data_IF_980174284419
#
_entry.id   IF_980174284419
#
_cell.length_a   1.000
_cell.length_b   1.000
_cell.length_c   1.000
_cell.angle_alpha   90.00
_cell.angle_beta   90.00
_cell.angle_gamma   90.00
#
_symmetry.space_group_name_H-M   'P 1'
#
loop_
_entity.id
_entity.type
_entity.pdbx_description
1 polymer ?
#
# COMPACT_ATOMS: atom_id res chain seq x y z
N UNK A 1 0.39 0.75 -9.51
CA UNK A 1 -1.43 -0.45 -9.77
C UNK A 1 -1.48 -0.12 -7.36
N UNK A 2 -2.12 -0.71 -7.08
CA UNK A 2 -2.33 -0.77 -5.79
C UNK A 2 -3.85 -1.95 -5.47
N UNK A 3 -3.52 -2.86 -5.21
CA UNK A 3 -4.30 -4.13 -5.22
C UNK A 3 -4.89 -4.69 -3.91
N UNK A 4 -5.52 -5.31 -3.63
CA UNK A 4 -5.33 -6.46 -2.34
C UNK A 4 -4.77 -7.66 -2.59
N UNK A 5 -4.88 -8.96 -2.12
CA UNK A 5 -4.28 -10.09 -2.44
C UNK A 5 -5.01 -10.85 -3.69
N UNK A 6 -6.54 -10.87 -3.08
CA UNK A 6 -7.43 -11.37 -3.50
C UNK A 6 -7.40 -10.78 -5.26
N UNK A 7 -7.75 -9.65 -5.27
CA UNK A 7 -7.61 -8.81 -6.46
C UNK A 7 -6.54 -8.96 -7.17
N UNK A 8 -5.38 -9.04 -6.80
CA UNK A 8 -3.92 -9.77 -7.39
C UNK A 8 -4.19 -11.23 -8.06
N UNK A 9 -4.81 -12.05 -7.00
CA UNK A 9 -4.59 -13.37 -7.13
C UNK A 9 -5.74 -13.70 -8.53
N UNK A 10 -6.83 -12.77 -8.30
CA UNK A 10 -7.78 -13.16 -9.87
C UNK A 10 -7.20 -12.61 -10.73
N UNK A 11 -6.70 -11.39 -10.72
CA UNK A 11 -6.12 -10.27 -12.25
C UNK A 11 -4.45 -11.51 -12.57
N UNK A 12 -4.27 -11.98 -11.62
CA UNK A 12 -2.90 -13.24 -12.06
C UNK A 12 -3.03 -14.28 -12.84
N UNK A 13 -4.76 -14.82 -12.46
CA UNK A 13 -4.67 -16.39 -12.43
C UNK A 13 -4.02 -17.11 -11.60
N UNK A 14 -3.66 -17.01 -10.69
CA UNK A 14 -2.95 -17.98 -9.52
C UNK A 14 -3.26 -17.89 -8.33
N UNK A 15 -2.98 -18.30 -7.51
CA UNK A 15 -3.38 -18.38 -5.65
C UNK A 15 -2.25 -17.95 -5.30
N UNK A 16 -0.98 -17.93 -5.85
CA UNK A 16 0.31 -17.45 -5.25
C UNK A 16 0.25 -15.91 -5.60
N UNK A 17 0.31 -14.82 -5.33
CA UNK A 17 0.19 -13.15 -5.03
C UNK A 17 1.42 -13.35 -5.45
N UNK A 18 2.61 -14.01 -5.22
CA UNK A 18 3.72 -13.64 -6.25
C UNK A 18 3.61 -13.74 -7.50
N UNK A 19 3.27 -14.69 -7.88
CA UNK A 19 3.42 -15.00 -9.00
C UNK A 19 2.35 -14.15 -10.11
N UNK A 20 0.90 -14.25 -9.40
CA UNK A 20 0.57 -13.26 -10.14
C UNK A 20 0.67 -11.48 -10.13
N UNK A 21 1.15 -11.32 -9.19
CA UNK A 21 1.71 -9.57 -9.32
C UNK A 21 3.02 -9.69 -10.17
N UNK A 22 3.93 -11.04 -10.40
CA UNK A 22 4.84 -11.12 -11.56
C UNK A 22 4.42 -10.63 -13.03
N UNK A 23 3.25 -11.39 -13.28
CA UNK A 23 2.32 -11.16 -14.31
C UNK A 23 1.96 -10.45 -15.12
N UNK A 24 1.38 -9.56 -13.42
CA UNK A 24 0.84 -7.94 -13.79
C UNK A 24 1.67 -7.17 -14.44
N UNK A 25 3.27 -6.89 -13.46
CA UNK A 25 4.27 -6.43 -13.56
C UNK A 25 4.60 -6.73 -14.88
N UNK A 26 4.86 -7.63 -15.73
CA UNK A 26 5.06 -7.80 -16.78
C UNK A 26 4.19 -7.81 -17.84
N UNK A 27 3.01 -7.24 -17.61
CA UNK A 27 2.00 -7.03 -18.73
C UNK A 27 1.40 -7.92 -19.37
N UNK A 28 1.46 -9.02 -18.98
CA UNK A 28 0.83 -10.23 -19.11
C UNK A 28 -1.19 -10.36 -18.88
N UNK A 29 -1.78 -10.58 -20.00
CA UNK A 29 -3.05 -10.56 -19.49
C UNK A 29 -3.33 -12.06 -19.28
N UNK A 30 -4.91 -11.06 -18.63
CA UNK A 30 -5.79 -12.52 -18.43
C UNK A 30 -6.52 -13.69 -18.89
N UNK A 31 -6.76 -12.62 -20.30
CA UNK A 31 -7.56 -13.55 -21.11
C UNK A 31 -6.72 -13.81 -22.48
N UNK A 32 -5.59 -14.12 -22.39
CA UNK A 32 -4.72 -14.65 -24.28
C UNK A 32 -4.92 -13.66 -24.93
N UNK A 33 -5.81 -12.12 -24.76
CA UNK A 33 -5.94 -10.86 -25.37
C UNK A 33 -4.51 -10.01 -24.15
N UNK A 34 -2.82 -10.15 -24.63
CA UNK A 34 -2.12 -9.22 -23.74
C UNK A 34 -2.46 -7.87 -23.36
N UNK A 35 -1.89 -7.82 -22.37
CA UNK A 35 -2.25 -6.34 -21.82
C UNK A 35 -1.34 -5.55 -22.80
N UNK A 36 -2.07 -4.64 -23.65
CA UNK A 36 -1.32 -4.01 -24.71
C UNK A 36 -0.63 -3.01 -24.02
N UNK A 37 0.69 -3.34 -23.66
CA UNK A 37 1.48 -2.55 -23.01
C UNK A 37 2.34 -3.23 -22.04
N UNK A 38 3.62 -2.28 -21.46
CA UNK A 38 4.39 -2.61 -20.43
C UNK A 38 3.50 -2.65 -19.27
N UNK A 39 3.99 -3.73 -18.18
CA UNK A 39 3.18 -3.88 -16.51
C UNK A 39 2.92 -2.40 -16.35
N UNK A 40 2.74 -2.28 -14.65
CA UNK A 40 2.92 -0.54 -13.80
C UNK A 40 4.40 -0.61 -13.39
N UNK A 41 4.87 0.44 -13.28
CA UNK A 41 6.02 0.13 -12.82
C UNK A 41 6.30 0.16 -11.47
N UNK A 42 5.16 0.21 -10.56
CA UNK A 42 4.88 -0.24 -9.28
C UNK A 42 3.70 -1.20 -8.97
N UNK A 43 3.52 -1.94 -8.49
CA UNK A 43 2.42 -2.85 -7.76
C UNK A 43 2.83 -3.01 -6.07
N UNK A 44 1.97 -2.57 -5.60
CA UNK A 44 1.35 -2.46 -4.07
C UNK A 44 0.03 -3.66 -4.12
N UNK A 45 0.71 -4.80 -3.32
CA UNK A 45 -0.36 -6.16 -2.76
C UNK A 45 -0.52 -5.45 -1.55
N UNK A 46 -2.41 -5.49 -1.06
CA UNK A 46 -2.28 -5.07 0.15
C UNK A 46 -2.54 -6.09 0.80
N UNK A 47 -2.42 -6.28 2.16
CA UNK A 47 -2.50 -8.00 2.59
C UNK A 47 -3.21 -7.86 4.40
N UNK A 48 -3.85 -7.42 4.31
CA UNK A 48 -4.26 -6.85 5.48
C UNK A 48 -4.16 -7.04 6.52
N UNK A 49 -3.63 -7.25 8.23
CA UNK A 49 -3.18 -7.68 8.91
C UNK A 49 -1.71 -8.14 8.59
N UNK A 50 -1.13 -8.23 7.42
CA UNK A 50 0.00 -8.77 6.93
C UNK A 50 0.89 -7.82 6.54
N UNK A 51 0.04 -6.48 6.53
CA UNK A 51 0.77 -5.50 6.12
C UNK A 51 0.88 -5.01 4.31
N UNK A 52 1.90 -4.82 3.76
CA UNK A 52 1.94 -4.67 2.23
C UNK A 52 3.46 -4.99 1.59
N UNK A 53 2.59 -5.45 0.68
CA UNK A 53 3.87 -5.65 -0.57
C UNK A 53 4.27 -4.54 -1.41
N UNK A 54 4.98 -4.01 -1.74
CA UNK A 54 5.24 -3.59 -2.96
C UNK A 54 6.50 -4.11 -3.74
N UNK A 55 5.97 -4.42 -5.36
CA UNK A 55 6.73 -5.02 -6.17
C UNK A 55 7.33 -3.80 -7.48
N UNK A 56 8.65 -3.21 -7.00
CA UNK A 56 8.95 -2.08 -8.15
C UNK A 56 10.24 -2.40 -8.91
N UNK A 57 10.48 -2.04 -10.26
CA UNK A 57 11.59 -2.24 -11.04
C UNK A 57 13.00 -2.23 -10.29
N UNK A 58 13.37 -1.29 -9.25
CA UNK A 58 14.34 -1.57 -8.41
C UNK A 58 14.24 -2.35 -7.07
N UNK A 59 13.63 -3.27 -7.08
CA UNK A 59 13.35 -4.29 -5.88
C UNK A 59 11.81 -4.42 -5.42
N UNK A 60 11.63 -4.88 -4.00
CA UNK A 60 10.69 -5.08 -3.21
C UNK A 60 10.97 -4.42 -2.01
N UNK A 61 9.79 -3.92 -1.64
CA UNK A 61 9.24 -3.61 -0.55
C UNK A 61 8.16 -4.46 0.48
N UNK A 62 8.74 -4.49 1.88
CA UNK A 62 7.83 -5.30 2.71
C UNK A 62 7.74 -4.56 3.56
N UNK A 63 6.18 -4.35 3.98
CA UNK A 63 5.76 -3.66 5.54
C UNK A 63 4.60 -4.41 5.80
N UNK A 64 5.15 -4.74 7.46
CA UNK A 64 4.06 -4.98 8.37
C UNK A 64 2.97 -3.89 8.48
N UNK A 65 1.86 -4.38 8.87
CA UNK A 65 0.44 -3.71 9.63
C UNK A 65 0.99 -3.16 10.86
N UNK A 66 0.91 -1.90 11.05
CA UNK A 66 0.85 -0.84 12.12
C UNK A 66 -0.25 -1.82 12.97
N UNK A 67 0.43 -2.16 14.19
CA UNK A 67 -0.22 -2.74 15.17
C UNK A 67 -1.21 -1.74 16.17
N UNK A 68 -2.36 -2.19 15.57
CA UNK A 68 -3.37 -1.54 16.76
C UNK A 68 -4.02 -2.76 18.00
N UNK A 69 -4.35 -1.40 18.89
CA UNK A 69 -4.79 -2.05 20.05
C UNK A 69 -6.10 -2.94 20.15
N UNK A 70 -6.89 -1.94 19.11
CA UNK A 70 -8.80 -2.59 19.10
C UNK A 70 -8.96 -2.56 17.58
N UNK A 71 -9.28 -3.43 16.82
CA UNK A 71 -10.04 -3.03 15.16
C UNK A 71 -11.64 -2.76 15.57
N UNK A 72 -12.15 -1.65 14.94
CA UNK A 72 -13.34 -1.21 15.41
C UNK A 72 -13.76 -1.70 13.99
N UNK A 73 -13.13 -1.21 12.95
CA UNK A 73 -13.80 -0.95 11.26
C UNK A 73 -13.12 -1.43 10.23
N UNK A 74 -12.48 -2.25 9.73
CA UNK A 74 -11.67 -2.30 8.34
C UNK A 74 -12.31 -1.64 7.20
N UNK A 75 -13.58 -1.24 7.01
CA UNK A 75 -14.23 -0.32 6.09
C UNK A 75 -13.66 0.50 5.36
N UNK A 76 -12.89 0.79 4.55
CA UNK A 76 -12.71 1.94 4.05
C UNK A 76 -10.46 2.04 4.31
N UNK A 77 -10.23 1.24 4.78
CA UNK A 77 -8.81 1.27 5.21
C UNK A 77 -7.89 1.32 4.09
N UNK A 78 -8.51 0.39 3.18
CA UNK A 78 -7.58 0.09 1.64
C UNK A 78 -7.78 1.45 0.66
N UNK A 79 -8.82 1.86 0.63
CA UNK A 79 -9.43 4.06 -0.04
C UNK A 79 -8.28 4.34 0.93
N UNK A 80 -8.01 4.57 2.44
CA UNK A 80 -7.62 5.69 3.20
C UNK A 80 -5.99 5.35 2.89
N UNK A 81 -5.44 3.95 2.75
CA UNK A 81 -4.22 4.11 2.30
C UNK A 81 -4.04 4.18 1.39
N UNK A 82 -4.61 3.93 -0.36
CA UNK A 82 -3.93 4.49 -1.32
C UNK A 82 -4.12 5.67 -1.34
N UNK A 83 -5.30 6.53 -0.73
CA UNK A 83 -5.22 7.97 -1.12
C UNK A 83 -4.03 9.10 0.04
N UNK A 84 -3.67 8.32 0.63
CA UNK A 84 -2.45 8.50 1.71
C UNK A 84 -1.17 8.09 0.94
N UNK A 85 -1.04 7.37 0.69
CA UNK A 85 -0.10 6.68 -0.68
C UNK A 85 0.36 7.91 -1.40
N UNK A 86 -0.41 8.02 -2.43
CA UNK A 86 -0.65 8.83 -3.44
C UNK A 86 -0.80 10.39 -3.07
N UNK A 87 -0.86 10.98 -1.99
CA UNK A 87 -0.93 12.27 -1.34
C UNK A 87 0.81 12.01 -1.53
N UNK A 88 1.63 11.17 -1.04
CA UNK A 88 3.03 11.46 -0.93
C UNK A 88 4.05 11.60 -2.26
N UNK A 89 2.94 10.87 -3.24
CA UNK A 89 3.95 11.00 -4.64
C UNK A 89 3.33 12.34 -5.35
N UNK A 90 2.03 13.45 -4.81
CA UNK A 90 1.88 14.56 -5.35
C UNK A 90 2.72 15.39 -5.90
N UNK A 91 4.22 15.65 -4.59
CA UNK A 91 5.16 16.60 -4.88
C UNK A 91 6.30 15.71 -6.35
N UNK A 92 5.92 14.43 -6.58
CA UNK A 92 6.83 14.44 -7.74
C UNK A 92 6.34 14.90 -9.29
N UNK A 93 5.57 15.22 -8.91
CA UNK A 93 4.88 16.07 -10.39
C UNK A 93 4.31 15.34 -11.49
N UNK A 94 4.18 13.82 -11.85
CA UNK A 94 4.28 12.81 -12.30
C UNK A 94 5.44 12.15 -12.96
N UNK A 95 6.13 12.46 -12.63
CA UNK A 95 7.91 11.91 -11.84
C UNK A 95 7.20 10.51 -11.82
N UNK A 96 7.73 9.27 -12.38
CA UNK A 96 8.74 7.85 -12.11
C UNK A 96 9.04 8.31 -10.64
N UNK A 97 8.20 7.75 -9.44
CA UNK A 97 8.85 7.67 -8.31
C UNK A 97 9.91 6.30 -8.11
N UNK A 98 11.35 6.98 -7.34
CA UNK A 98 12.43 6.11 -7.01
C UNK A 98 11.94 5.46 -5.94
N UNK A 99 12.38 4.03 -5.45
CA UNK A 99 12.19 2.63 -4.62
C UNK A 99 11.99 3.55 -3.33
N UNK A 100 12.96 4.88 -2.72
CA UNK A 100 12.94 4.83 -1.77
C UNK A 100 11.92 6.34 -1.20
N UNK A 101 11.33 6.74 -2.40
CA UNK A 101 10.03 7.64 -2.66
C UNK A 101 8.87 6.58 -2.38
N UNK A 102 8.91 5.66 -3.09
CA UNK A 102 7.50 4.75 -2.52
C UNK A 102 8.11 4.56 -1.39
N UNK A 103 8.77 4.21 -0.72
CA UNK A 103 9.17 3.31 1.19
C UNK A 103 8.52 4.44 1.31
N UNK A 104 8.85 5.41 1.72
CA UNK A 104 8.50 6.58 2.40
C UNK A 104 6.72 6.90 2.56
N UNK A 105 6.34 6.94 0.74
CA UNK A 105 4.97 6.66 0.89
C UNK A 105 4.33 5.52 1.61
N UNK A 106 4.99 4.09 1.63
CA UNK A 106 4.10 3.29 2.10
C UNK A 106 4.32 3.44 3.59
N UNK A 107 4.80 4.11 3.99
CA UNK A 107 5.19 3.95 5.60
C UNK A 107 3.98 5.11 6.11
N UNK A 108 3.69 6.25 5.57
CA UNK A 108 2.80 7.03 5.98
C UNK A 108 1.40 6.57 5.24
N UNK A 109 0.84 5.72 4.53
CA UNK A 109 -0.05 4.87 4.01
C UNK A 109 -0.53 4.42 4.78
N UNK A 110 0.35 3.52 5.45
CA UNK A 110 0.20 1.85 6.92
C UNK A 110 0.05 3.03 8.29
N UNK A 111 0.50 3.86 7.73
CA UNK A 111 0.17 4.67 9.26
C UNK A 111 -1.01 5.41 9.64
N UNK A 112 -1.55 6.19 8.42
CA UNK A 112 -2.61 6.45 8.27
C UNK A 112 -4.00 5.70 8.12
N UNK A 113 -3.70 4.28 7.42
CA UNK A 113 -4.73 3.56 7.31
C UNK A 113 -4.64 2.71 8.66
N UNK A 114 -4.05 2.79 9.49
CA UNK A 114 -3.94 2.29 10.91
C UNK A 114 -4.68 3.44 11.95
N UNK A 115 -5.39 4.35 11.82
CA UNK A 115 -5.69 5.49 12.30
C UNK A 115 -7.55 5.25 12.08
N UNK A 116 -7.92 5.20 10.84
CA UNK A 116 -9.07 4.77 10.39
C UNK A 116 -9.67 3.23 11.18
N UNK A 117 -8.90 2.42 11.00
CA UNK A 117 -9.21 0.81 11.75
C UNK A 117 -9.86 1.16 13.11
N UNK A 118 -9.20 2.39 13.93
CA UNK A 118 -9.66 1.89 15.19
C UNK A 118 -10.70 3.29 15.40
N UNK A 119 -11.68 3.20 14.28
CA UNK A 119 -13.33 3.98 14.49
C UNK A 119 -14.04 3.68 13.26
N UNK A 120 -14.90 4.08 13.45
CA UNK A 120 -16.32 3.44 12.51
C UNK A 120 -16.34 5.16 11.33
N UNK A 121 -16.21 4.64 10.19
CA UNK A 121 -15.85 5.99 8.88
C UNK A 121 -15.00 6.75 9.05
N UNK A 122 -14.65 7.69 8.43
CA UNK A 122 -13.56 8.90 8.27
C UNK A 122 -13.10 9.82 9.15
N UNK A 123 -13.89 9.68 10.33
CA UNK A 123 -13.85 10.55 11.74
C UNK A 123 -13.10 10.73 12.39
N UNK A 124 -11.71 9.43 12.54
CA UNK A 124 -10.75 9.23 13.19
C UNK A 124 -9.65 10.42 11.98
N UNK A 125 -9.43 10.14 10.74
CA UNK A 125 -8.77 10.70 10.19
C UNK A 125 -8.88 11.94 9.80
N UNK A 126 -9.96 13.11 9.74
CA UNK A 126 -10.97 14.03 9.47
C UNK A 126 -10.35 14.86 10.91
N UNK A 127 -10.66 14.21 11.96
CA UNK A 127 -10.06 14.86 13.43
C UNK A 127 -8.70 14.25 13.68
N UNK A 128 -7.80 13.85 12.76
CA UNK A 128 -6.60 13.53 13.19
C UNK A 128 -5.58 14.74 13.59
N UNK A 129 -5.09 14.82 14.92
CA UNK A 129 -4.24 15.84 15.47
C UNK A 129 -2.80 15.44 15.07
N UNK A 130 -2.20 16.39 14.22
CA UNK A 130 -0.78 16.20 13.71
C UNK A 130 0.20 15.85 14.70
N UNK A 131 0.33 15.54 15.96
CA UNK A 131 1.06 15.22 17.54
C UNK A 131 0.75 13.81 17.31
N UNK A 132 -0.42 13.68 17.65
CA UNK A 132 -1.41 12.00 17.10
C UNK A 132 0.02 11.32 16.10
N UNK A 133 -0.22 11.96 14.60
CA UNK A 133 -0.29 11.21 13.61
C UNK A 133 1.33 11.17 14.14
N UNK A 134 2.36 12.28 13.73
CA UNK A 134 3.65 12.26 13.78
C UNK A 134 4.28 11.53 15.31
N UNK A 135 3.94 11.07 15.92
CA UNK A 135 4.45 10.00 17.61
C UNK A 135 4.02 8.56 16.95
N UNK A 136 2.83 8.07 16.05
CA UNK A 136 2.72 6.91 15.38
C UNK A 136 3.44 6.63 14.32
N UNK A 137 3.42 7.77 13.14
CA UNK A 137 4.76 7.75 12.59
C UNK A 137 6.36 7.50 13.24
N UNK A 138 6.59 8.24 13.90
CA UNK A 138 8.00 8.05 14.51
C UNK A 138 8.24 6.58 14.82
N UNK A 139 7.26 6.04 15.68
CA UNK A 139 7.11 4.87 16.20
C UNK A 139 7.14 3.70 14.95
N UNK A 140 6.47 4.14 14.06
CA UNK A 140 6.49 2.92 12.97
C UNK A 140 7.37 2.67 12.38
N UNK A 141 8.67 4.08 12.28
CA UNK A 141 9.73 3.65 11.27
C UNK A 141 10.68 3.22 12.11
N UNK A 142 10.45 2.97 13.61
CA UNK A 142 11.55 3.05 14.73
C UNK A 142 11.26 1.20 13.94
N UNK A 143 10.03 0.84 14.07
CA UNK A 143 9.60 -0.59 14.17
C UNK A 143 10.24 -1.63 13.03
N UNK A 144 10.21 -0.48 12.20
CA UNK A 144 10.80 -1.08 10.72
C UNK A 144 12.17 -0.81 10.37
N UNK A 145 12.39 -0.35 11.19
CA UNK A 145 14.33 0.13 11.03
C UNK A 145 14.51 1.10 10.11
N UNK A 146 13.56 2.23 9.75
CA UNK A 146 13.65 3.57 8.79
C UNK A 146 13.78 4.49 9.80
N UNK A 147 14.88 4.77 9.72
CA UNK A 147 15.64 6.20 10.37
C UNK A 147 15.37 7.32 10.00
#
# INVERSE_FOLDING_TARGET
>A
AIFNEDEVNRIGDDSNYMVSAKKIMSGESLDGGGLVGSGPDCLIVKRGSAGCVCIHRDGVITLPAYPVPKIVDPTGCGDVFAGAFLAQLVPLKGRIADIESIRRALVHATVTASFNIESFGTDAIANLKRGKYRARLDKFRRMVGII
#
